data_IF_798746182024
#
_entry.id   IF_798746182024
#
_cell.length_a   1.000
_cell.length_b   1.000
_cell.length_c   1.000
_cell.angle_alpha   90.00
_cell.angle_beta   90.00
_cell.angle_gamma   90.00
#
_symmetry.space_group_name_H-M   'P 1'
#
loop_
_entity.id
_entity.type
_entity.pdbx_description
1 polymer ?
#
# COMPACT_ATOMS: atom_id res chain seq x y z
N UNK A 1 19.71 -5.37 15.78
CA UNK A 1 19.02 -5.55 14.41
C UNK A 1 20.10 -4.66 13.70
N UNK A 2 20.25 -3.69 13.17
CA UNK A 2 20.98 -2.77 12.07
C UNK A 2 22.08 -3.86 11.88
N UNK A 3 23.36 -4.16 12.57
CA UNK A 3 24.43 -5.08 12.38
C UNK A 3 23.68 -6.55 11.69
N UNK A 4 22.96 -7.10 12.67
CA UNK A 4 22.47 -8.33 12.02
C UNK A 4 21.63 -8.46 10.60
N UNK A 5 21.23 -7.16 10.15
CA UNK A 5 20.33 -7.29 8.96
C UNK A 5 21.17 -7.13 7.89
N UNK A 6 22.49 -6.49 8.37
CA UNK A 6 24.00 -6.80 7.29
C UNK A 6 24.23 -7.71 6.90
N UNK A 7 24.83 -8.76 7.97
CA UNK A 7 25.30 -10.36 7.95
C UNK A 7 24.17 -10.52 6.69
N UNK A 8 22.90 -10.48 7.01
CA UNK A 8 21.78 -11.15 5.98
C UNK A 8 22.16 -10.70 4.69
N UNK A 9 22.10 -9.42 4.45
CA UNK A 9 22.60 -8.89 3.09
C UNK A 9 23.97 -9.49 2.34
N UNK A 10 24.83 -9.73 3.26
CA UNK A 10 26.02 -10.26 2.82
C UNK A 10 25.38 -11.39 2.55
N UNK A 11 25.63 -12.19 3.51
CA UNK A 11 25.15 -14.14 3.15
C UNK A 11 24.26 -13.93 1.64
N UNK A 12 22.75 -12.80 1.55
CA UNK A 12 22.07 -13.38 0.34
C UNK A 12 22.94 -12.57 -0.60
N UNK A 13 23.85 -12.19 -0.84
CA UNK A 13 24.77 -11.54 -1.77
C UNK A 13 25.67 -12.82 -2.40
N UNK A 14 26.51 -13.48 -1.12
CA UNK A 14 27.39 -14.35 -1.57
C UNK A 14 26.37 -15.62 -1.91
N UNK A 15 25.49 -16.23 -1.82
CA UNK A 15 24.30 -16.99 -2.20
C UNK A 15 24.04 -16.61 -3.38
N UNK A 16 23.84 -15.60 -3.90
CA UNK A 16 23.24 -15.05 -5.44
C UNK A 16 24.17 -15.30 -6.34
N UNK A 17 25.85 -15.04 -5.79
CA UNK A 17 26.41 -15.01 -6.79
C UNK A 17 27.18 -16.70 -7.34
N UNK A 18 26.77 -17.29 -5.96
CA UNK A 18 26.84 -19.17 -6.52
C UNK A 18 26.21 -19.37 -7.34
N UNK A 19 24.42 -18.44 -7.56
CA UNK A 19 23.47 -19.70 -8.60
C UNK A 19 23.54 -18.76 -9.82
N UNK A 20 24.37 -17.57 -10.05
CA UNK A 20 24.50 -16.72 -11.41
C UNK A 20 25.20 -18.03 -12.67
N UNK A 21 24.66 -17.86 -13.82
CA UNK A 21 25.07 -18.86 -14.58
C UNK A 21 25.36 -17.71 -15.82
N UNK A 22 25.91 -18.11 -16.57
CA UNK A 22 26.65 -16.86 -17.88
C UNK A 22 25.67 -16.29 -18.21
N UNK A 23 24.64 -16.59 -18.12
CA UNK A 23 23.42 -15.78 -19.51
C UNK A 23 22.77 -14.53 -18.12
N UNK A 24 23.19 -15.20 -17.10
CA UNK A 24 22.52 -14.07 -15.64
C UNK A 24 23.36 -13.31 -14.88
N UNK A 25 23.73 -12.46 -15.60
CA UNK A 25 24.57 -11.16 -15.34
C UNK A 25 23.62 -10.33 -13.73
N UNK A 26 23.79 -10.59 -12.80
CA UNK A 26 22.53 -9.78 -11.87
C UNK A 26 23.76 -7.88 -12.41
N UNK A 27 22.31 -6.96 -11.93
CA UNK A 27 22.93 -5.84 -11.91
C UNK A 27 23.58 -5.35 -10.72
N UNK A 28 24.69 -4.42 -10.97
CA UNK A 28 25.49 -4.00 -10.06
C UNK A 28 24.33 -3.50 -8.78
N UNK A 29 24.54 -4.01 -7.50
CA UNK A 29 23.74 -3.11 -6.19
C UNK A 29 23.21 -1.99 -6.07
N UNK A 30 24.36 -0.72 -6.52
CA UNK A 30 24.31 0.42 -6.25
C UNK A 30 23.33 0.87 -7.52
N UNK A 31 23.79 0.52 -9.05
CA UNK A 31 22.40 0.51 -10.26
C UNK A 31 21.31 0.02 -9.49
N UNK A 32 21.09 -1.40 -9.11
CA UNK A 32 19.81 -1.76 -8.43
C UNK A 32 19.21 -1.05 -7.73
N UNK A 33 19.75 -0.60 -6.79
CA UNK A 33 19.25 0.38 -5.99
C UNK A 33 18.81 2.10 -6.01
N UNK A 34 19.99 2.40 -7.38
CA UNK A 34 19.23 3.61 -8.31
C UNK A 34 18.03 3.76 -8.27
N UNK A 35 17.67 2.28 -9.46
CA UNK A 35 16.32 2.61 -9.98
C UNK A 35 15.27 1.72 -9.38
N UNK A 36 15.38 1.13 -8.17
CA UNK A 36 14.50 1.02 -7.10
C UNK A 36 14.12 2.51 -6.23
N UNK A 37 15.12 3.49 -5.72
CA UNK A 37 14.50 4.44 -5.42
C UNK A 37 13.62 5.30 -6.39
N UNK A 38 14.07 6.09 -7.50
CA UNK A 38 13.59 6.63 -8.91
C UNK A 38 11.98 5.54 -8.72
N UNK A 39 12.07 4.56 -8.93
CA UNK A 39 10.53 4.18 -8.78
C UNK A 39 9.55 3.97 -7.96
N UNK A 40 10.26 4.01 -6.25
CA UNK A 40 9.70 4.81 -5.36
C UNK A 40 9.52 5.98 -5.33
N UNK A 41 10.20 7.28 -5.74
CA UNK A 41 9.82 8.12 -6.24
C UNK A 41 8.22 8.71 -7.09
N UNK A 42 8.49 7.91 -7.87
CA UNK A 42 7.31 8.29 -9.10
C UNK A 42 5.95 7.28 -8.32
N UNK A 43 6.49 6.61 -7.43
CA UNK A 43 5.21 5.46 -6.73
C UNK A 43 4.17 6.91 -5.58
N UNK A 44 5.33 6.84 -5.22
CA UNK A 44 4.76 8.27 -4.02
C UNK A 44 3.96 9.50 -5.19
N UNK A 45 4.81 9.69 -6.19
CA UNK A 45 3.90 11.12 -6.52
C UNK A 45 2.74 10.37 -7.64
N UNK A 46 2.61 9.07 -8.06
CA UNK A 46 1.43 8.43 -8.23
C UNK A 46 0.28 8.58 -6.88
N UNK A 47 0.52 7.93 -5.84
CA UNK A 47 0.02 7.87 -4.87
C UNK A 47 -0.57 9.51 -4.27
N UNK A 48 0.25 10.22 -4.32
CA UNK A 48 -0.20 11.66 -4.48
C UNK A 48 -0.83 12.67 -5.16
N UNK A 49 -0.77 12.10 -6.37
CA UNK A 49 -1.81 12.55 -7.51
C UNK A 49 -3.43 11.57 -7.66
N UNK A 50 -3.48 10.49 -6.96
CA UNK A 50 -4.62 9.70 -7.94
C UNK A 50 -5.88 10.54 -6.46
N UNK A 51 -5.70 11.37 -5.51
CA UNK A 51 -6.95 12.05 -4.71
C UNK A 51 -7.34 13.02 -5.72
N UNK A 52 -6.95 13.83 -6.74
CA UNK A 52 -7.07 14.44 -7.62
C UNK A 52 -7.88 14.15 -8.95
N UNK A 53 -7.97 12.62 -9.19
CA UNK A 53 -8.45 11.75 -10.23
C UNK A 53 -9.11 10.46 -10.08
N UNK A 54 -10.25 10.43 -8.81
CA UNK A 54 -10.88 9.34 -8.26
C UNK A 54 -11.72 8.60 -8.93
N UNK A 55 -12.15 9.71 -9.95
CA UNK A 55 -13.24 8.87 -11.27
C UNK A 55 -12.56 7.94 -12.03
N UNK A 56 -11.06 8.62 -12.96
CA UNK A 56 -10.39 7.81 -13.66
C UNK A 56 -9.57 6.89 -12.59
N UNK A 57 -9.15 7.18 -11.84
CA UNK A 57 -8.68 6.35 -11.25
C UNK A 57 -8.95 5.70 -9.97
N UNK A 58 -9.94 4.32 -10.46
CA UNK A 58 -11.29 3.99 -9.36
C UNK A 58 -10.18 3.06 -8.85
N UNK A 59 -11.17 2.30 -7.41
CA UNK A 59 -9.95 1.06 -6.93
C UNK A 59 -9.36 0.32 -7.33
N UNK A 60 -10.57 -0.28 -8.69
CA UNK A 60 -9.79 -1.89 -9.12
C UNK A 60 -8.59 -0.91 -10.04
N UNK A 61 -8.80 0.29 -10.95
CA UNK A 61 -7.72 0.87 -12.15
C UNK A 61 -6.37 1.08 -10.88
N UNK A 62 -6.84 1.20 -9.62
CA UNK A 62 -5.93 2.01 -8.64
C UNK A 62 -5.07 0.18 -8.30
N UNK A 63 -5.92 -0.61 -7.90
CA UNK A 63 -5.01 -2.12 -7.30
C UNK A 63 -4.07 -2.51 -8.64
N UNK A 64 -4.92 -2.37 -10.03
CA UNK A 64 -4.05 -3.01 -11.03
C UNK A 64 -2.36 -2.34 -11.75
N UNK A 65 -2.83 -0.79 -11.61
CA UNK A 65 -1.59 -0.52 -11.54
C UNK A 65 -0.76 -0.72 -10.18
N UNK A 66 -0.55 -0.74 -9.37
CA UNK A 66 -0.20 -0.73 -7.96
C UNK A 66 0.48 -2.67 -8.19
N UNK A 67 -0.71 -3.91 -8.49
CA UNK A 67 -0.12 -4.91 -9.08
C UNK A 67 0.89 -4.80 -10.09
N UNK A 68 0.52 -4.32 -11.06
CA UNK A 68 1.22 -4.68 -12.36
C UNK A 68 3.12 -4.50 -12.14
N UNK A 69 3.39 -3.49 -10.79
CA UNK A 69 4.84 -3.26 -10.53
C UNK A 69 5.65 -4.63 -9.98
N UNK A 70 4.58 -5.21 -9.99
CA UNK A 70 5.33 -6.67 -9.10
C UNK A 70 5.72 -7.90 -10.36
N UNK A 71 5.58 -7.67 -11.63
CA UNK A 71 5.69 -8.72 -12.39
C UNK A 71 6.08 -7.91 -13.74
N UNK A 72 6.58 -6.48 -13.80
CA UNK A 72 7.35 -5.72 -14.61
C UNK A 72 8.68 -5.44 -14.12
N UNK A 73 9.59 -5.09 -15.43
CA UNK A 73 11.33 -4.78 -15.24
C UNK A 73 11.04 -2.85 -14.51
N UNK A 74 11.72 -2.96 -13.82
CA UNK A 74 11.24 -1.53 -12.99
C UNK A 74 11.54 -0.57 -13.48
N UNK A 75 12.55 -0.51 -14.73
CA UNK A 75 13.12 0.70 -15.06
C UNK A 75 11.76 0.59 -16.48
N UNK A 76 11.61 -0.17 -16.85
CA UNK A 76 10.15 -0.15 -18.11
C UNK A 76 8.64 0.51 -17.14
N UNK A 77 8.82 -0.51 -15.91
CA UNK A 77 7.35 0.32 -15.43
C UNK A 77 7.51 1.55 -14.67
N UNK A 78 8.20 1.92 -14.23
CA UNK A 78 8.97 3.40 -13.90
C UNK A 78 8.91 4.91 -15.46
N UNK A 79 9.06 4.51 -16.24
CA UNK A 79 8.75 5.55 -17.40
C UNK A 79 7.22 5.43 -17.34
N UNK A 80 6.09 3.77 -17.92
CA UNK A 80 5.05 3.63 -18.07
C UNK A 80 4.47 4.61 -17.09
N UNK A 81 4.40 4.66 -15.78
CA UNK A 81 3.90 5.40 -14.59
C UNK A 81 4.27 7.17 -14.53
N UNK A 82 5.63 7.34 -15.09
CA UNK A 82 6.06 8.75 -16.02
C UNK A 82 5.17 9.41 -16.71
N UNK A 83 4.58 8.43 -17.84
CA UNK A 83 3.87 8.81 -19.03
C UNK A 83 2.46 8.63 -18.65
N UNK A 84 2.14 8.00 -17.71
CA UNK A 84 0.73 8.13 -16.99
C UNK A 84 0.18 9.26 -16.09
N UNK A 85 1.93 9.63 -15.43
CA UNK A 85 1.61 10.78 -14.25
C UNK A 85 1.26 12.37 -15.38
N UNK A 86 2.34 12.63 -16.12
CA UNK A 86 2.25 13.43 -17.31
C UNK A 86 0.75 13.52 -18.02
N UNK A 87 0.58 12.32 -17.94
CA UNK A 87 -1.08 12.44 -18.95
C UNK A 87 -2.61 12.77 -17.89
N UNK A 88 -2.42 12.32 -16.44
CA UNK A 88 -3.30 12.65 -15.26
C UNK A 88 -3.03 14.02 -15.51
N UNK A 89 -1.54 14.70 -15.31
CA UNK A 89 -1.46 16.53 -14.56
C UNK A 89 -1.88 17.25 -15.84
N UNK A 90 -2.12 16.88 -16.96
CA UNK A 90 -2.34 16.90 -18.15
C UNK A 90 -3.87 17.92 -17.82
N UNK A 91 -4.75 17.24 -17.36
CA UNK A 91 -6.23 16.89 -17.35
C UNK A 91 -6.57 17.26 -15.99
N UNK A 92 -7.87 18.72 -16.19
CA UNK A 92 -8.38 19.04 -15.09
C UNK A 92 -8.66 18.52 -14.19
N UNK A 93 -8.48 18.63 -12.46
CA UNK A 93 -8.61 17.72 -11.29
C UNK A 93 -10.17 17.46 -11.35
N UNK A 94 -10.30 16.03 -11.21
CA UNK A 94 -11.89 15.63 -10.87
C UNK A 94 -12.66 16.24 -9.73
N UNK A 95 -14.02 16.72 -9.76
CA UNK A 95 -14.78 16.72 -8.59
C UNK A 95 -15.72 15.47 -7.86
N UNK A 96 -14.56 14.14 -6.97
CA UNK A 96 -15.66 13.57 -6.78
C UNK A 96 -16.12 13.41 -5.81
N UNK A 97 -17.64 13.21 -5.86
CA UNK A 97 -18.74 13.70 -5.32
C UNK A 97 -19.20 12.45 -3.92
N UNK A 98 -18.50 10.74 -4.32
CA UNK A 98 -18.49 10.04 -3.65
C UNK A 98 -18.12 9.68 -2.42
N UNK A 99 -17.85 8.60 -1.51
CA UNK A 99 -16.91 8.73 -0.91
C UNK A 99 -15.83 8.17 -0.94
N UNK A 100 -15.11 8.51 0.20
CA UNK A 100 -13.65 8.24 -0.59
C UNK A 100 -12.82 7.17 1.53
N UNK A 101 -12.41 6.18 1.40
CA UNK A 101 -11.74 5.37 1.81
C UNK A 101 -10.16 5.15 1.39
N UNK A 102 -9.74 5.18 3.41
CA UNK A 102 -8.35 4.89 3.52
C UNK A 102 -8.39 3.83 3.70
N UNK A 103 -7.76 2.64 2.72
CA UNK A 103 -7.71 0.89 3.05
C UNK A 103 -6.38 0.55 3.53
N UNK A 104 -6.23 -0.48 4.86
CA UNK A 104 -6.14 -0.48 5.52
C UNK A 104 -6.04 -2.76 5.27
N UNK A 105 -4.90 -3.74 6.05
CA UNK A 105 -5.00 -4.71 5.57
C UNK A 105 -3.08 -5.10 5.47
N UNK A 106 -3.07 -6.40 5.29
CA UNK A 106 -2.08 -7.36 4.51
C UNK A 106 -2.22 -7.06 2.67
N UNK A 107 -3.63 -7.23 2.53
CA UNK A 107 -3.91 -7.79 1.53
C UNK A 107 -5.24 -7.15 0.72
N UNK A 108 -5.60 -6.54 -0.48
CA UNK A 108 -7.01 -6.68 -0.59
C UNK A 108 -6.94 -7.05 -2.05
N UNK A 109 -6.41 -7.90 -2.69
CA UNK A 109 -6.22 -8.53 -4.44
C UNK A 109 -7.37 -9.50 -4.52
N UNK A 110 -9.10 -8.84 -3.98
CA UNK A 110 -10.41 -9.35 -4.47
C UNK A 110 -10.60 -8.23 -5.52
N UNK A 111 -11.01 -9.08 -6.73
CA UNK A 111 -12.04 -8.15 -8.06
C UNK A 111 -12.78 -8.02 -7.59
N UNK A 112 -13.93 -8.92 -7.08
CA UNK A 112 -15.41 -8.43 -6.61
C UNK A 112 -15.22 -7.70 -5.85
N UNK A 113 -14.35 -7.30 -4.82
CA UNK A 113 -14.73 -6.81 -3.62
C UNK A 113 -14.17 -5.11 -3.92
N UNK A 114 -13.23 -4.83 -5.36
CA UNK A 114 -13.12 -3.88 -5.43
C UNK A 114 -13.92 -3.23 -6.52
N UNK A 115 -14.71 -3.66 -7.37
CA UNK A 115 -16.02 -4.15 -8.30
C UNK A 115 -16.72 -3.34 -7.35
N UNK A 116 -17.24 -3.90 -6.25
CA UNK A 116 -18.31 -3.44 -5.70
C UNK A 116 -17.86 -1.92 -4.68
N UNK A 117 -16.79 -2.03 -4.40
CA UNK A 117 -16.22 -0.51 -3.99
C UNK A 117 -16.82 0.41 -4.91
N UNK A 118 -16.83 0.30 -6.24
CA UNK A 118 -16.91 1.43 -7.56
C UNK A 118 -18.39 1.28 -7.90
N UNK A 119 -19.70 0.18 -7.86
CA UNK A 119 -20.69 -0.04 -7.74
C UNK A 119 -21.38 1.05 -6.57
N UNK A 120 -20.74 0.97 -5.53
CA UNK A 120 -21.18 2.04 -4.37
C UNK A 120 -20.66 3.07 -4.33
N UNK A 121 -19.79 3.58 -5.42
CA UNK A 121 -19.75 4.94 -5.06
C UNK A 121 -18.46 5.16 -4.02
N UNK A 122 -17.58 4.16 -3.89
CA UNK A 122 -16.41 4.28 -2.96
C UNK A 122 -14.89 4.77 -3.33
N UNK A 123 -14.24 5.59 -4.01
CA UNK A 123 -13.22 5.46 -4.26
C UNK A 123 -12.16 5.31 -3.15
N UNK A 124 -10.71 4.85 -3.60
CA UNK A 124 -9.83 4.99 -2.51
C UNK A 124 -8.63 6.11 -3.03
N UNK A 125 -8.65 6.47 -1.73
CA UNK A 125 -7.52 7.89 -1.52
C UNK A 125 -6.16 7.26 -1.25
N UNK A 126 -6.10 6.61 -0.95
CA UNK A 126 -4.94 6.45 -0.04
C UNK A 126 -4.94 4.74 0.71
N UNK A 127 -4.04 4.25 0.98
CA UNK A 127 -3.49 2.34 1.55
C UNK A 127 -2.16 2.43 2.47
N UNK A 128 -3.05 1.60 3.49
CA UNK A 128 -1.55 1.03 4.27
C UNK A 128 -1.90 -0.60 4.28
N UNK A 129 -1.45 -1.06 2.62
CA UNK A 129 -1.11 -2.43 2.61
C UNK A 129 0.25 -2.65 2.52
N UNK A 130 0.33 -4.49 2.73
CA UNK A 130 2.01 -4.62 2.70
C UNK A 130 2.28 -4.62 1.41
N UNK A 131 1.17 -4.95 0.43
CA UNK A 131 1.85 -5.78 -1.11
C UNK A 131 1.31 -4.18 -1.82
N UNK A 132 1.11 -3.00 -1.48
CA UNK A 132 0.88 -1.85 -2.02
C UNK A 132 1.54 -0.81 -1.57
N UNK A 133 1.02 0.26 -1.54
CA UNK A 133 2.03 1.80 -0.90
C UNK A 133 3.03 1.29 -0.04
N UNK A 134 2.89 0.07 1.38
CA UNK A 134 3.87 0.11 2.19
C UNK A 134 5.59 -0.20 1.53
N UNK A 135 5.65 -0.87 0.31
CA UNK A 135 6.89 -1.34 -0.35
C UNK A 135 7.08 0.27 -0.56
N UNK A 136 6.96 1.19 -0.57
CA UNK A 136 7.90 2.27 -1.39
C UNK A 136 7.16 3.48 -0.45
N UNK A 137 6.84 3.60 0.80
CA UNK A 137 6.43 4.65 1.61
C UNK A 137 7.40 5.18 2.33
N UNK A 138 8.38 4.14 2.61
CA UNK A 138 9.58 4.20 3.87
C UNK A 138 10.45 4.90 3.44
N UNK A 139 10.89 6.33 3.48
CA UNK A 139 11.95 6.98 2.72
C UNK A 139 13.33 6.08 2.78
N UNK A 140 14.56 6.23 2.10
CA UNK A 140 15.84 6.50 2.53
C UNK A 140 16.58 7.62 3.51
N UNK A 141 17.28 6.73 3.78
CA UNK A 141 18.03 7.38 4.91
C UNK A 141 19.22 8.69 4.01
N UNK A 142 19.63 9.46 4.40
CA UNK A 142 20.54 10.02 3.81
C UNK A 142 22.58 9.33 3.94
N UNK A 143 22.91 9.64 3.51
CA UNK A 143 24.47 8.83 3.98
C UNK A 143 24.71 7.57 3.53
N UNK A 144 25.72 6.86 4.02
CA UNK A 144 25.82 5.27 4.13
C UNK A 144 25.95 4.95 3.02
N UNK A 145 26.67 3.20 2.91
CA UNK A 145 26.55 2.76 2.28
C UNK A 145 25.13 1.99 1.36
N UNK A 146 24.87 1.48 0.19
CA UNK A 146 23.67 0.79 -0.10
C UNK A 146 23.11 0.03 0.81
N UNK A 147 23.68 -1.31 1.73
CA UNK A 147 23.61 -2.12 2.35
C UNK A 147 22.67 -1.22 3.48
N UNK A 148 23.63 -0.44 3.81
CA UNK A 148 23.48 0.39 5.16
C UNK A 148 21.60 0.52 4.86
N UNK A 149 21.82 1.96 3.84
CA UNK A 149 20.76 2.24 3.54
C UNK A 149 19.48 1.09 3.56
N UNK A 150 19.67 -0.30 2.71
CA UNK A 150 18.38 -1.31 2.81
C UNK A 150 18.24 -1.51 4.68
N UNK A 151 19.07 -1.65 4.96
CA UNK A 151 18.77 -2.09 6.30
C UNK A 151 17.84 -1.26 7.56
N UNK A 152 18.26 0.32 7.43
CA UNK A 152 17.38 1.11 7.73
C UNK A 152 16.35 1.24 7.61
N UNK A 153 15.65 1.07 5.84
CA UNK A 153 14.68 1.23 5.19
C UNK A 153 13.83 -0.40 6.22
N UNK A 154 14.36 -1.08 6.06
CA UNK A 154 13.68 -2.24 6.44
C UNK A 154 13.34 -2.02 8.13
N UNK A 155 14.41 -1.43 9.24
CA UNK A 155 13.72 -1.23 10.25
C UNK A 155 13.19 0.63 10.41
N UNK A 156 12.96 0.93 9.35
CA UNK A 156 12.01 2.38 9.56
C UNK A 156 10.82 2.10 8.84
N UNK A 157 10.44 0.68 8.37
CA UNK A 157 8.70 0.36 8.10
C UNK A 157 8.52 0.66 9.69
N UNK A 158 6.62 0.74 9.13
CA UNK A 158 5.71 1.08 10.19
C UNK A 158 4.35 0.70 9.64
N UNK A 159 3.78 -0.09 10.84
CA UNK A 159 2.10 -0.21 10.89
C UNK A 159 1.77 -1.11 10.14
N UNK A 160 2.95 -2.32 9.52
CA UNK A 160 2.56 -3.65 9.34
C UNK A 160 2.27 -4.74 10.26
N UNK A 161 1.33 -5.43 10.69
CA UNK A 161 0.99 -6.37 11.71
C UNK A 161 2.23 -7.08 12.06
N UNK A 162 3.10 -7.49 11.01
CA UNK A 162 3.52 -8.93 11.28
C UNK A 162 5.27 -8.09 12.37
N UNK A 163 5.19 -6.85 11.66
CA UNK A 163 6.17 -6.08 12.44
C UNK A 163 6.08 -5.78 13.76
N UNK A 164 7.38 -6.17 14.60
CA UNK A 164 7.20 -6.10 16.53
C UNK A 164 7.89 -4.92 16.50
N UNK A 165 6.64 -3.75 16.69
CA UNK A 165 6.06 -2.08 17.19
C UNK A 165 5.89 -2.37 18.68
N UNK A 166 6.58 -1.74 19.14
CA UNK A 166 6.07 -1.83 21.14
C UNK A 166 5.09 -1.10 21.04
N UNK A 167 4.74 0.11 20.63
CA UNK A 167 3.81 1.32 20.67
C UNK A 167 2.67 1.11 19.54
N UNK A 168 2.83 -0.30 18.66
CA UNK A 168 2.06 -0.26 17.87
C UNK A 168 0.83 0.92 17.00
N UNK A 169 1.67 1.49 16.33
CA UNK A 169 1.60 2.89 15.76
C UNK A 169 0.68 3.15 14.66
N UNK A 170 -0.02 1.81 14.28
CA UNK A 170 -0.54 1.93 12.87
C UNK A 170 -2.21 2.34 13.28
N UNK A 171 -2.26 2.69 14.09
CA UNK A 171 -3.91 3.30 14.27
C UNK A 171 -3.23 5.09 13.85
N UNK A 172 -2.50 5.28 14.77
CA UNK A 172 -2.41 7.10 14.21
C UNK A 172 -1.69 7.19 12.45
N UNK A 173 -0.62 6.51 12.82
CA UNK A 173 -0.51 6.54 11.14
C UNK A 173 -1.79 6.64 10.51
N UNK A 174 -2.81 5.82 10.93
CA UNK A 174 -3.66 5.51 9.67
C UNK A 174 -4.70 7.01 9.91
N UNK A 175 -5.40 7.07 11.24
CA UNK A 175 -5.92 8.28 11.32
C UNK A 175 -5.14 9.68 10.77
N UNK A 176 -3.48 9.66 10.76
CA UNK A 176 -2.77 10.82 9.73
C UNK A 176 -3.23 10.75 8.85
N UNK A 177 -3.13 9.73 7.94
CA UNK A 177 -2.95 9.65 6.48
C UNK A 177 -4.44 9.76 6.40
N UNK A 178 -6.11 9.24 6.98
CA UNK A 178 -7.36 9.67 6.93
C UNK A 178 -7.22 11.46 6.61
N UNK A 179 -6.77 11.70 7.71
CA UNK A 179 -6.86 13.56 7.62
C UNK A 179 -6.19 14.18 6.47
N UNK A 180 -5.08 13.67 5.74
CA UNK A 180 -4.65 14.28 5.29
C UNK A 180 -4.58 13.84 3.33
N UNK A 181 -5.51 12.85 3.57
CA UNK A 181 -6.44 12.19 2.26
C UNK A 181 -7.41 13.01 2.64
N UNK A 182 -8.33 13.82 3.30
CA UNK A 182 -9.61 13.99 3.39
C UNK A 182 -10.21 12.63 3.01
N UNK A 183 -10.17 11.65 4.05
CA UNK A 183 -11.08 10.00 4.10
C UNK A 183 -12.48 10.28 4.65
N UNK A 184 -13.22 10.03 4.26
CA UNK A 184 -14.47 9.66 5.11
C UNK A 184 -14.29 8.78 6.03
N UNK A 185 -13.93 7.87 6.14
CA UNK A 185 -13.67 6.41 7.00
C UNK A 185 -12.47 5.47 6.38
N UNK A 186 -12.01 4.88 6.78
CA UNK A 186 -11.14 3.26 7.08
C UNK A 186 -11.72 2.38 6.96
N UNK A 187 -11.21 1.55 5.66
CA UNK A 187 -11.56 -0.25 5.36
C UNK A 187 -10.62 -0.82 5.84
N UNK A 188 -10.68 -1.78 7.10
CA UNK A 188 -9.78 -2.57 7.18
C UNK A 188 -10.11 -4.02 6.57
N UNK A 189 -9.32 -4.66 5.67
CA UNK A 189 -9.68 -5.69 5.18
C UNK A 189 -8.87 -6.95 5.84
N UNK A 190 -9.38 -7.57 6.36
CA UNK A 190 -9.19 -8.70 7.24
C UNK A 190 -9.19 -9.94 6.51
N UNK A 191 -7.70 -10.45 5.89
CA UNK A 191 -7.36 -11.44 5.28
C UNK A 191 -7.74 -12.66 6.03
N UNK A 192 -8.54 -13.72 5.25
CA UNK A 192 -9.20 -15.07 6.51
C UNK A 192 -7.82 -15.70 7.28
N UNK A 193 -7.62 -16.26 8.49
CA UNK A 193 -6.50 -16.87 8.87
C UNK A 193 -5.15 -15.98 8.99
N UNK A 194 -5.33 -14.13 8.47
CA UNK A 194 -4.24 -13.82 8.95
C UNK A 194 -3.75 -13.28 10.45
N UNK A 195 -3.87 -13.83 11.44
CA UNK A 195 -3.79 -13.85 12.77
C UNK A 195 -2.83 -12.59 12.95
N UNK A 196 -1.49 -12.06 12.82
CA UNK A 196 -1.38 -10.69 12.92
C UNK A 196 -2.40 -9.58 12.89
N UNK A 197 -2.99 -9.65 11.53
CA UNK A 197 -4.23 -8.65 11.13
C UNK A 197 -5.01 -8.94 12.19
N UNK A 198 -5.51 -9.68 13.32
CA UNK A 198 -6.53 -10.39 13.78
C UNK A 198 -6.41 -9.42 15.19
N UNK A 199 -5.06 -9.78 15.68
CA UNK A 199 -4.36 -9.11 16.70
C UNK A 199 -4.34 -7.77 16.72
N UNK A 200 -3.97 -7.08 15.40
CA UNK A 200 -3.61 -5.84 15.29
C UNK A 200 -5.07 -4.35 15.13
N UNK A 201 -6.03 -5.60 14.72
CA UNK A 201 -7.26 -4.96 14.51
C UNK A 201 -8.05 -4.19 15.82
N UNK A 202 -8.02 -4.95 16.71
CA UNK A 202 -9.00 -4.71 18.26
C UNK A 202 -8.17 -2.60 18.57
N UNK A 203 -7.20 -3.00 18.68
CA UNK A 203 -5.79 -2.17 18.94
C UNK A 203 -6.02 -0.81 17.66
N UNK A 204 -6.25 -0.87 16.05
CA UNK A 204 -6.73 -0.18 15.32
C UNK A 204 -7.76 0.08 15.55
N UNK A 205 -8.71 -0.20 15.78
CA UNK A 205 -10.04 0.01 15.95
C UNK A 205 -10.53 1.22 16.65
N UNK A 206 -9.63 0.70 17.81
CA UNK A 206 -9.96 1.72 19.27
C UNK A 206 -9.24 2.68 18.60
N UNK A 207 -8.19 2.85 18.47
CA UNK A 207 -7.35 4.49 18.17
C UNK A 207 -8.08 5.44 16.91
N UNK A 208 -8.77 4.43 16.29
CA UNK A 208 -9.18 5.67 14.97
C UNK A 208 -10.68 6.06 15.77
N UNK A 209 -11.50 5.00 16.41
CA UNK A 209 -12.81 5.24 17.47
C UNK A 209 -12.28 6.47 18.20
N UNK A 210 -11.36 6.48 19.05
CA UNK A 210 -10.90 7.56 19.85
C UNK A 210 -10.35 9.00 19.06
N UNK A 211 -10.17 9.02 18.17
CA UNK A 211 -9.74 9.74 17.21
C UNK A 211 -11.30 10.15 15.99
N UNK A 212 -12.49 9.93 16.40
CA UNK A 212 -13.28 10.01 15.56
C UNK A 212 -13.55 9.92 14.26
N UNK A 213 -12.60 8.84 13.82
CA UNK A 213 -12.78 8.17 12.41
C UNK A 213 -12.86 6.76 12.20
N UNK A 214 -14.31 7.23 11.35
CA UNK A 214 -14.96 5.66 10.97
C UNK A 214 -13.97 5.01 10.44
N UNK A 215 -14.05 3.30 10.90
CA UNK A 215 -13.72 2.03 10.53
C UNK A 215 -15.10 0.74 10.23
N UNK A 216 -14.70 0.96 8.93
CA UNK A 216 -15.34 -0.37 8.53
C UNK A 216 -14.61 -2.13 8.31
N UNK A 217 -14.47 -2.60 9.05
CA UNK A 217 -14.06 -4.36 8.79
C UNK A 217 -14.43 -5.16 7.88
N UNK A 218 -14.03 -5.71 6.83
CA UNK A 218 -14.40 -6.68 6.32
C UNK A 218 -13.40 -8.13 6.03
N UNK A 219 -14.26 -8.91 5.86
CA UNK A 219 -13.28 -10.22 5.86
C UNK A 219 -13.24 -10.67 4.18
N UNK A 220 -11.98 -10.84 4.38
CA UNK A 220 -12.03 -11.74 2.75
C UNK A 220 -11.15 -13.27 2.22
N UNK A 221 -11.27 -13.55 1.66
CA UNK A 221 -10.44 -14.34 0.91
C UNK A 221 -9.79 -14.14 -0.47
N UNK A 222 -8.69 -15.10 -1.17
CA UNK A 222 -8.73 -14.60 -2.77
C UNK A 222 -9.47 -14.91 -3.46
N UNK A 223 -10.28 -16.23 -3.04
CA UNK A 223 -11.67 -16.61 -3.49
C UNK A 223 -12.96 -16.50 -3.41
N UNK A 224 -13.03 -15.00 -3.79
CA UNK A 224 -14.92 -14.37 -3.12
C UNK A 224 -15.84 -14.46 -4.13
N UNK A 225 -16.41 -15.46 -3.63
CA UNK A 225 -17.59 -16.36 -4.58
C UNK A 225 -18.49 -15.36 -4.81
N UNK A 226 -18.89 -14.57 -3.75
CA UNK A 226 -20.70 -13.44 -3.30
C UNK A 226 -20.09 -12.44 -2.65
N UNK A 227 -20.41 -11.16 -3.27
CA UNK A 227 -20.19 -9.88 -2.39
C UNK A 227 -21.46 -9.45 -1.83
N UNK A 228 -22.75 -10.33 -1.68
CA UNK A 228 -23.89 -9.77 -1.41
C UNK A 228 -23.77 -9.63 0.06
N UNK A 229 -23.49 -10.23 0.95
CA UNK A 229 -23.23 -9.94 2.64
C UNK A 229 -22.13 -8.51 2.41
N UNK A 230 -21.30 -8.52 1.71
CA UNK A 230 -20.35 -7.13 1.89
C UNK A 230 -20.95 -6.04 1.44
N UNK A 231 -21.70 -6.21 0.22
CA UNK A 231 -22.67 -5.14 -0.30
C UNK A 231 -23.70 -4.26 0.94
N UNK A 232 -24.51 -5.53 1.44
CA UNK A 232 -25.19 -4.95 2.73
C UNK A 232 -24.36 -4.23 3.52
N UNK A 233 -23.06 -4.88 4.20
CA UNK A 233 -22.05 -4.41 5.27
C UNK A 233 -21.60 -3.05 4.62
N UNK A 234 -21.38 -2.90 4.06
CA UNK A 234 -20.76 -1.37 3.04
C UNK A 234 -21.59 -0.34 2.77
N UNK A 235 -22.89 -0.97 2.59
CA UNK A 235 -24.16 -0.23 2.52
C UNK A 235 -24.39 0.73 3.89
N UNK A 236 -25.12 -0.49 4.44
CA UNK A 236 -25.45 0.32 5.82
C UNK A 236 -24.12 1.39 6.76
N UNK A 237 -22.75 0.53 6.49
CA UNK A 237 -22.11 1.99 6.78
C UNK A 237 -22.02 2.76 6.29
N UNK A 238 -21.70 2.56 5.20
CA UNK A 238 -22.27 4.41 4.62
C UNK A 238 -24.01 5.00 4.84
N UNK A 239 -24.44 4.67 5.19
CA UNK A 239 -25.64 5.24 5.21
C UNK A 239 -25.79 5.17 6.78
N UNK A 240 -24.86 4.83 7.93
CA UNK A 240 -25.09 5.30 9.27
C UNK A 240 -23.90 5.89 9.68
N UNK A 241 -23.04 5.57 9.04
CA UNK A 241 -21.52 6.82 9.74
C UNK A 241 -21.29 8.08 8.96
N UNK A 242 -21.69 8.04 7.65
CA UNK A 242 -21.23 8.81 6.52
C UNK A 242 -22.31 9.52 5.63
N UNK A 243 -23.39 9.59 6.37
CA UNK A 243 -25.06 10.31 5.66
C UNK A 243 -24.59 11.61 5.90
#
# INVERSE_FOLDING_TARGET
>A
AHGQLLDEFDYLSQALEQVQTADCRPMPLEEAFAVYEEYRAVMMEFINTVPDYLTTISPKVRHLILKAAWFMDKKYYTAQMRELLDALKARPKEDFTGKKFLVTGIMLDAEPVLELLEELGVAVVDDLLCHESMQFRTPTRAGGTVESKLAYRFLDLKGASPLYEPRKPRGDLLAQLARERGADGVLFCLMKFCDPEAFDHPLVKKDLAAQGIPLLSIEHDQLVESTEQLRTRIQGFLEINLS
#
